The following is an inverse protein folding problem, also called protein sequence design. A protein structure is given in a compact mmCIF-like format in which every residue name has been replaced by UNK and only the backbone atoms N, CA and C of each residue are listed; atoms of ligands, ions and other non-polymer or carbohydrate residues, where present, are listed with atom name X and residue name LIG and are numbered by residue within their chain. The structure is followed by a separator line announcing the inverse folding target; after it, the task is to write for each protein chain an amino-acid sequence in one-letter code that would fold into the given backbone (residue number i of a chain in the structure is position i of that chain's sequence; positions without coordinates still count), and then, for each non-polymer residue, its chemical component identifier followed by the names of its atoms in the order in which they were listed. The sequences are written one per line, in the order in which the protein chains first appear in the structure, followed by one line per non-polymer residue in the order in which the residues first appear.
data_IF_522685181050
#
_entry.id   IF_522685181050
#
_cell.length_a   1.000
_cell.length_b   1.000
_cell.length_c   1.000
_cell.angle_alpha   90.00
_cell.angle_beta   90.00
_cell.angle_gamma   90.00
#
_symmetry.space_group_name_H-M   'P 1'
#
loop_
_entity.id
_entity.type
_entity.pdbx_description
1 polymer ?
#
# COMPACT_ATOMS: atom_id res chain seq x y z
N UNK A 1 22.29 8.24 12.52
CA UNK A 1 20.98 8.24 13.21
C UNK A 1 20.59 7.09 14.29
N UNK A 2 20.40 6.79 15.26
CA UNK A 2 19.91 5.56 16.09
C UNK A 2 18.54 5.28 15.34
N UNK A 3 18.13 4.17 14.83
CA UNK A 3 17.23 3.20 14.75
C UNK A 3 16.11 3.07 15.90
N UNK A 4 14.80 3.79 15.57
CA UNK A 4 13.75 3.26 16.52
C UNK A 4 13.42 2.20 15.99
N UNK A 5 13.10 1.36 17.42
CA UNK A 5 12.86 -0.91 16.51
C UNK A 5 11.23 -0.11 17.77
N UNK A 6 10.13 -0.99 17.02
CA UNK A 6 8.67 -0.82 17.55
C UNK A 6 8.74 -2.73 18.14
N UNK A 7 8.57 -3.26 18.84
CA UNK A 7 8.14 -4.66 19.02
C UNK A 7 6.76 -4.53 19.12
N UNK A 8 6.42 -6.32 18.45
CA UNK A 8 4.76 -6.89 18.66
C UNK A 8 4.31 -6.17 20.38
N UNK A 9 2.75 -6.01 20.23
CA UNK A 9 2.47 -6.14 21.65
C UNK A 9 2.41 -7.40 22.17
N UNK A 10 2.93 -7.63 23.28
CA UNK A 10 3.34 -8.51 24.34
C UNK A 10 2.38 -8.69 25.07
N UNK A 11 2.03 -9.67 25.84
CA UNK A 11 1.20 -10.40 26.63
C UNK A 11 1.44 -10.46 27.69
N UNK A 12 0.96 -10.18 29.16
CA UNK A 12 1.92 -10.56 30.17
C UNK A 12 2.65 -9.65 31.19
N UNK A 13 2.87 -9.02 32.14
CA UNK A 13 3.19 -8.26 33.28
C UNK A 13 4.56 -7.75 33.51
N UNK A 14 5.56 -9.05 32.65
CA UNK A 14 7.36 -8.66 31.75
C UNK A 14 7.18 -8.82 30.80
N UNK A 15 8.47 -7.93 30.43
CA UNK A 15 8.98 -7.83 28.66
C UNK A 15 10.30 -8.09 29.19
N UNK A 16 11.12 -9.08 28.35
CA UNK A 16 12.60 -9.67 28.40
C UNK A 16 13.38 -9.08 27.29
N UNK A 17 14.49 -8.19 27.25
CA UNK A 17 14.70 -8.01 26.32
C UNK A 17 16.28 -8.79 26.13
N UNK A 18 16.26 -9.87 24.65
CA UNK A 18 17.36 -10.19 24.58
C UNK A 18 18.18 -9.77 23.63
N UNK A 19 19.11 -9.53 23.74
CA UNK A 19 20.56 -9.32 22.41
C UNK A 19 21.37 -10.29 22.31
N UNK A 20 21.10 -10.59 20.97
CA UNK A 20 21.85 -11.97 20.33
C UNK A 20 23.03 -11.37 19.43
N UNK A 21 24.43 -11.35 19.28
CA UNK A 21 25.38 -11.57 18.08
C UNK A 21 26.16 -12.75 18.15
N UNK A 22 26.61 -12.95 16.80
CA UNK A 22 27.53 -14.03 16.41
C UNK A 22 28.45 -13.87 17.27
N UNK A 23 29.67 -15.25 17.35
CA UNK A 23 30.50 -15.64 18.09
C UNK A 23 31.66 -14.35 18.11
N UNK A 24 31.86 -14.29 17.18
CA UNK A 24 32.90 -13.87 16.27
C UNK A 24 32.83 -12.06 16.52
N UNK A 25 31.80 -11.59 17.09
CA UNK A 25 31.34 -10.53 17.61
C UNK A 25 30.92 -10.00 19.21
N UNK A 26 31.83 -10.88 19.84
CA UNK A 26 31.01 -10.77 21.44
C UNK A 26 31.86 -9.90 22.13
N UNK A 27 32.68 -9.22 21.27
CA UNK A 27 33.24 -8.15 22.31
C UNK A 27 32.27 -6.25 21.91
N UNK A 28 31.94 -6.48 20.70
CA UNK A 28 30.79 -5.07 20.66
C UNK A 28 29.52 -5.68 21.09
N UNK A 29 28.93 -6.45 22.07
CA UNK A 29 28.29 -6.24 22.42
C UNK A 29 27.75 -5.96 23.90
N UNK A 30 29.13 -5.59 24.49
CA UNK A 30 29.55 -4.89 26.16
C UNK A 30 29.19 -3.38 25.30
N UNK A 31 29.51 -2.86 24.23
CA UNK A 31 29.92 -1.49 23.89
C UNK A 31 27.96 -1.31 23.53
N UNK A 32 27.30 -1.99 23.51
CA UNK A 32 25.80 -1.85 22.65
C UNK A 32 24.96 -0.77 23.68
N UNK A 33 24.27 0.21 23.42
CA UNK A 33 23.31 1.25 24.50
C UNK A 33 22.07 1.11 23.58
N UNK A 34 21.18 0.82 24.32
CA UNK A 34 19.77 1.59 24.08
C UNK A 34 19.02 2.03 25.21
N UNK A 35 18.14 2.38 24.67
CA UNK A 35 17.25 3.40 25.47
C UNK A 35 15.61 2.64 24.83
N UNK A 36 15.14 2.13 25.90
CA UNK A 36 13.50 2.41 25.79
C UNK A 36 13.19 4.13 26.12
N UNK A 37 12.36 3.90 24.64
CA UNK A 37 12.02 5.79 24.16
C UNK A 37 10.45 5.80 24.87
N UNK A 38 9.48 4.54 24.56
CA UNK A 38 8.13 4.73 24.91
C UNK A 38 8.04 2.88 24.99
N UNK A 39 6.99 2.96 26.13
CA UNK A 39 6.57 1.68 26.49
C UNK A 39 4.58 2.20 26.30
N UNK A 40 4.08 1.26 25.96
CA UNK A 40 2.64 1.53 26.00
C UNK A 40 1.94 0.57 26.79
N UNK A 41 1.18 0.82 27.96
CA UNK A 41 0.65 -0.33 28.49
C UNK A 41 -0.89 -0.30 28.12
N UNK A 42 -1.12 -1.58 27.09
CA UNK A 42 -2.65 -1.97 26.84
C UNK A 42 -3.16 -2.58 27.93
N UNK A 43 -4.20 -1.54 28.21
CA UNK A 43 -5.55 -2.12 29.46
C UNK A 43 -6.29 -2.68 27.94
N UNK A 44 -6.62 -4.18 28.32
CA UNK A 44 -7.64 -4.62 27.25
C UNK A 44 -8.60 -4.69 27.82
N UNK A 45 -9.01 -4.03 29.24
CA UNK A 45 -10.63 -3.96 29.62
C UNK A 45 -10.62 -1.98 29.27
N UNK A 46 -9.98 -1.15 28.94
CA UNK A 46 -9.82 0.07 28.90
C UNK A 46 -10.25 0.07 27.10
N UNK A 47 -9.48 -0.76 26.27
CA UNK A 47 -9.75 -0.79 25.08
C UNK A 47 -10.95 -1.52 24.18
N UNK A 48 -11.54 -1.93 25.56
CA UNK A 48 -12.87 -2.69 25.41
C UNK A 48 -12.86 -4.13 24.20
N UNK A 49 -11.32 -4.45 23.89
CA UNK A 49 -11.54 -5.91 23.05
C UNK A 49 -12.58 -6.58 22.87
N UNK A 50 -13.20 -6.68 22.25
CA UNK A 50 -14.56 -6.96 22.15
C UNK A 50 -15.79 -6.21 22.71
N UNK A 51 -15.68 -5.00 22.07
CA UNK A 51 -16.92 -4.17 22.56
C UNK A 51 -18.32 -4.35 22.45
N UNK A 52 -19.35 -4.02 23.26
CA UNK A 52 -20.51 -4.10 22.37
C UNK A 52 -21.00 -3.16 21.70
N UNK A 53 -21.04 -3.21 20.39
CA UNK A 53 -21.50 -2.60 18.69
C UNK A 53 -22.74 -2.23 19.07
N UNK A 54 -22.92 -1.09 18.34
CA UNK A 54 -24.46 -0.94 17.87
C UNK A 54 -25.44 -1.74 17.25
N UNK A 55 -26.84 -2.57 17.88
CA UNK A 55 -27.40 -3.34 17.47
C UNK A 55 -27.39 -3.59 16.15
N UNK A 56 -27.51 -2.31 15.17
CA UNK A 56 -27.30 -2.26 13.49
C UNK A 56 -26.17 -2.98 13.19
N UNK A 57 -25.15 -3.00 13.72
CA UNK A 57 -23.68 -3.66 13.36
C UNK A 57 -24.08 -5.24 13.00
N UNK A 58 -23.58 -5.65 12.22
CA UNK A 58 -23.87 -6.74 11.67
C UNK A 58 -22.41 -8.21 11.63
N UNK A 59 -22.38 -8.94 13.06
CA UNK A 59 -21.22 -9.84 12.40
C UNK A 59 -21.31 -10.52 11.41
N UNK A 60 -19.78 -10.24 10.99
CA UNK A 60 -19.64 -10.81 9.50
C UNK A 60 -19.41 -12.44 9.07
N UNK A 61 -18.98 -13.22 10.48
CA UNK A 61 -19.60 -14.81 10.18
C UNK A 61 -20.58 -15.06 9.87
N UNK A 62 -22.10 -13.90 9.83
CA UNK A 62 -23.36 -14.45 9.83
C UNK A 62 -23.73 -14.19 8.35
N UNK A 63 -22.93 -13.95 7.40
CA UNK A 63 -22.45 -13.71 6.01
C UNK A 63 -21.91 -14.42 5.04
N UNK A 64 -22.42 -15.59 3.72
CA UNK A 64 -21.94 -16.03 3.14
C UNK A 64 -21.51 -15.36 1.76
N UNK A 65 -20.87 -16.41 0.54
CA UNK A 65 -21.43 -15.95 -0.96
C UNK A 65 -22.48 -16.25 -1.57
N UNK A 66 -23.41 -16.78 -0.83
CA UNK A 66 -24.77 -16.04 -1.28
C UNK A 66 -25.26 -14.48 -0.99
N UNK A 67 -24.78 -14.18 -0.17
CA UNK A 67 -25.04 -12.67 0.22
C UNK A 67 -24.31 -11.72 -0.54
N UNK A 68 -22.87 -11.99 -0.81
CA UNK A 68 -22.18 -11.63 -1.86
C UNK A 68 -20.90 -12.28 -2.15
N UNK A 69 -21.03 -12.98 -3.27
CA UNK A 69 -19.86 -13.56 -3.93
C UNK A 69 -18.40 -13.66 -3.35
N UNK A 70 -18.04 -12.67 -3.28
CA UNK A 70 -16.64 -12.30 -3.01
C UNK A 70 -16.59 -12.01 -1.63
N UNK A 71 -17.30 -12.28 -0.62
CA UNK A 71 -16.99 -11.73 0.73
C UNK A 71 -16.03 -13.30 1.26
N UNK A 72 -15.65 -14.23 0.76
CA UNK A 72 -14.91 -15.16 1.11
C UNK A 72 -13.11 -14.53 0.64
N UNK A 73 -12.99 -13.77 -0.01
CA UNK A 73 -12.22 -13.50 -0.68
C UNK A 73 -11.47 -11.92 0.45
N UNK A 74 -12.68 -11.28 0.32
CA UNK A 74 -12.72 -10.13 1.11
C UNK A 74 -12.46 -10.09 2.56
N UNK A 75 -12.66 -11.27 3.14
CA UNK A 75 -12.18 -10.91 4.99
C UNK A 75 -11.09 -11.65 4.65
N UNK A 76 -10.30 -12.42 4.03
CA UNK A 76 -8.81 -12.92 3.81
C UNK A 76 -7.78 -11.51 3.32
N UNK A 77 -8.40 -10.43 2.94
CA UNK A 77 -7.99 -9.02 2.28
C UNK A 77 -7.92 -8.13 3.87
N UNK A 78 -9.02 -7.99 4.91
CA UNK A 78 -9.64 -6.99 5.61
C UNK A 78 -9.15 -7.72 7.13
N UNK A 79 -7.69 -6.82 7.70
CA UNK A 79 -7.37 -6.14 9.33
C UNK A 79 -7.69 -5.47 10.07
N UNK A 80 -7.71 -5.50 11.04
CA UNK A 80 -7.85 -4.64 12.44
C UNK A 80 -6.55 -4.32 12.61
N UNK A 81 -6.78 -3.26 12.30
CA UNK A 81 -5.21 -2.44 13.08
C UNK A 81 -5.37 -1.44 14.29
N UNK A 82 -3.95 -1.85 15.00
CA UNK A 82 -4.06 -1.00 16.06
C UNK A 82 -2.69 -0.36 15.84
N UNK A 83 -2.31 1.01 16.24
CA UNK A 83 -1.08 1.88 16.17
C UNK A 83 -0.89 2.77 17.13
N UNK A 84 -0.04 3.93 17.69
CA UNK A 84 0.12 4.73 18.49
C UNK A 84 0.75 6.13 17.98
N UNK A 85 -0.30 6.88 18.34
CA UNK A 85 -0.17 7.97 17.87
C UNK A 85 -0.08 9.10 19.22
N UNK A 86 1.13 10.31 19.33
CA UNK A 86 0.93 10.96 20.74
C UNK A 86 0.72 10.26 22.03
N UNK A 87 1.87 8.66 21.67
CA UNK A 87 1.42 8.29 23.52
C UNK A 87 0.04 7.78 23.77
N UNK A 88 -0.93 7.95 22.71
CA UNK A 88 -2.26 7.20 22.97
C UNK A 88 -2.22 5.48 21.61
N UNK A 89 -2.78 4.82 22.71
CA UNK A 89 -3.21 3.33 21.54
C UNK A 89 -4.96 3.71 20.34
N UNK A 90 -4.87 3.33 19.15
CA UNK A 90 -5.84 4.03 18.54
C UNK A 90 -6.18 2.50 17.43
N UNK A 91 -7.41 2.44 16.60
CA UNK A 91 -7.92 1.51 16.09
C UNK A 91 -8.67 1.78 14.98
N UNK A 92 -7.85 1.15 13.69
CA UNK A 92 -8.36 1.68 12.32
C UNK A 92 -8.84 0.26 11.71
N UNK A 93 -9.39 0.08 10.71
CA UNK A 93 -9.67 -0.68 9.86
C UNK A 93 -8.85 -0.32 8.57
N UNK A 94 -8.18 -1.70 7.83
CA UNK A 94 -7.31 -1.35 6.14
C UNK A 94 -7.29 -2.71 5.67
N UNK A 95 -6.93 -2.30 4.38
CA UNK A 95 -6.94 -4.05 3.09
C UNK A 95 -5.92 -4.17 2.57
N UNK A 96 -5.40 -5.31 2.67
CA UNK A 96 -4.68 -5.29 1.27
C UNK A 96 -5.15 -5.39 -0.16
N UNK A 97 -4.23 -4.46 -0.97
CA UNK A 97 -4.46 -4.36 -2.38
C UNK A 97 -3.67 -5.24 -3.09
N UNK A 98 -3.67 -5.15 -4.39
CA UNK A 98 -3.56 -5.99 -5.25
C UNK A 98 -2.54 -4.98 -6.17
N UNK A 99 -1.82 -5.22 -6.69
CA UNK A 99 -0.98 -4.82 -8.41
C UNK A 99 -1.10 -5.20 -9.33
N UNK A 100 -0.62 -4.40 -10.92
CA UNK A 100 -0.97 -5.41 -11.61
C UNK A 100 0.62 -6.08 -12.24
N UNK A 101 1.50 -6.12 -11.21
CA UNK A 101 2.42 -6.76 -11.10
C UNK A 101 2.27 -8.23 -11.04
N UNK A 102 2.27 -9.14 -11.58
CA UNK A 102 1.52 -10.27 -11.13
C UNK A 102 3.38 -11.05 -10.93
N UNK A 103 4.37 -10.55 -11.28
CA UNK A 103 5.86 -11.05 -10.91
C UNK A 103 5.72 -11.24 -9.14
N UNK A 104 5.48 -10.76 -8.58
CA UNK A 104 5.72 -10.19 -6.80
C UNK A 104 4.33 -9.76 -6.30
N UNK A 105 4.18 -10.29 -4.93
CA UNK A 105 2.96 -10.06 -4.63
C UNK A 105 3.58 -9.30 -3.26
N UNK A 106 2.95 -7.51 -3.45
CA UNK A 106 4.05 -6.50 -2.15
C UNK A 106 2.89 -6.63 -1.58
N UNK A 107 2.75 -5.96 -0.53
CA UNK A 107 1.37 -6.00 0.59
C UNK A 107 1.34 -4.60 0.81
N UNK A 108 0.97 -4.45 -0.26
CA UNK A 108 0.41 -2.75 -0.16
C UNK A 108 -0.85 -3.01 0.44
N UNK A 109 -1.57 -1.93 1.18
CA UNK A 109 -2.32 -1.81 2.52
C UNK A 109 -3.40 -0.56 2.50
N UNK A 110 -4.38 -0.31 1.84
CA UNK A 110 -5.09 0.60 2.26
C UNK A 110 -5.64 0.93 3.16
N UNK A 111 -5.70 2.35 3.74
CA UNK A 111 -6.46 2.93 4.97
C UNK A 111 -6.63 4.00 4.85
N UNK A 112 -7.11 5.13 6.14
CA UNK A 112 -7.54 6.48 5.71
C UNK A 112 -5.83 6.91 6.53
N UNK A 113 -5.76 8.52 5.89
CA UNK A 113 -5.22 9.62 6.41
C UNK A 113 -5.27 9.86 7.42
N UNK A 114 -6.45 9.95 8.33
CA UNK A 114 -6.87 10.22 9.76
C UNK A 114 -6.44 9.29 10.62
N UNK A 115 -6.45 8.13 10.33
CA UNK A 115 -5.71 7.15 10.89
C UNK A 115 -4.01 7.33 11.06
N UNK A 116 -4.03 7.39 9.70
CA UNK A 116 -1.96 6.86 9.59
C UNK A 116 -1.38 7.71 8.69
N UNK A 117 -0.94 9.19 9.40
CA UNK A 117 -0.53 10.48 8.19
C UNK A 117 0.57 10.23 8.42
N UNK A 118 1.73 9.95 9.15
CA UNK A 118 2.74 9.93 9.34
C UNK A 118 3.70 8.34 9.20
N UNK A 119 4.78 8.53 8.86
CA UNK A 119 5.69 7.57 9.22
C UNK A 119 6.44 6.97 10.55
N UNK A 120 6.43 7.65 11.51
CA UNK A 120 6.40 7.50 12.76
C UNK A 120 4.89 7.07 13.20
N UNK A 121 4.40 7.26 12.63
CA UNK A 121 2.50 6.33 13.26
C UNK A 121 2.95 5.08 11.96
N UNK A 122 2.94 4.74 11.11
CA UNK A 122 3.30 4.31 10.25
C UNK A 122 4.10 2.40 10.79
N UNK A 123 4.80 3.08 11.05
CA UNK A 123 6.09 2.22 11.91
C UNK A 123 5.52 1.52 13.04
N UNK A 124 4.61 1.91 13.64
CA UNK A 124 4.39 1.52 15.00
C UNK A 124 2.95 0.11 14.71
N UNK A 125 2.15 0.35 13.45
CA UNK A 125 1.04 -0.40 12.87
C UNK A 125 1.05 -1.59 13.20
N UNK A 126 0.30 -2.29 13.93
CA UNK A 126 -0.18 -4.05 14.28
C UNK A 126 -1.50 -4.25 13.31
N UNK A 127 -0.81 -5.18 12.87
CA UNK A 127 -2.18 -5.69 11.81
C UNK A 127 -2.70 -7.18 12.20
N UNK A 128 -4.27 -7.30 12.42
CA UNK A 128 -4.76 -8.50 12.66
C UNK A 128 -5.63 -9.11 11.56
N UNK A 129 -5.26 -9.94 10.89
CA UNK A 129 -5.89 -10.24 9.72
C UNK A 129 -6.58 -11.87 10.45
N UNK A 130 -7.97 -12.09 9.56
CA UNK A 130 -8.60 -13.35 9.95
C UNK A 130 -9.22 -12.84 11.44
N UNK A 131 -9.44 -12.11 11.81
CA UNK A 131 -10.39 -11.72 13.09
C UNK A 131 -11.70 -11.39 12.82
N UNK A 132 -12.41 -12.64 13.23
CA UNK A 132 -13.83 -13.26 13.11
C UNK A 132 -14.49 -13.96 14.12
N UNK A 133 -15.38 -13.91 15.01
CA UNK A 133 -16.16 -15.17 15.28
C UNK A 133 -15.94 -16.30 14.37
N UNK A 134 -16.04 -17.32 15.31
CA UNK A 134 -16.33 -18.47 14.48
C UNK A 134 -16.79 -19.22 14.22
N UNK A 135 -18.21 -18.52 14.46
CA UNK A 135 -19.65 -19.04 13.70
C UNK A 135 -20.57 -17.33 14.45
N UNK A 136 -21.60 -17.35 13.36
CA UNK A 136 -22.61 -16.30 13.64
C UNK A 136 -22.85 -16.08 15.24
N UNK A 137 -22.91 -14.97 15.65
CA UNK A 137 -22.93 -14.31 16.66
C UNK A 137 -21.96 -15.53 18.00
N UNK A 138 -21.23 -15.83 17.50
CA UNK A 138 -20.42 -16.62 18.64
C UNK A 138 -19.41 -15.42 19.12
N UNK A 139 -18.77 -15.95 20.20
CA UNK A 139 -18.07 -15.37 21.01
C UNK A 139 -16.60 -14.85 20.22
N UNK A 140 -16.71 -13.34 20.96
CA UNK A 140 -15.30 -12.56 20.32
C UNK A 140 -14.09 -13.07 21.58
N UNK A 141 -13.29 -13.43 20.48
CA UNK A 141 -12.04 -13.58 20.85
C UNK A 141 -10.66 -12.95 20.24
N UNK A 142 -10.29 -11.74 21.46
CA UNK A 142 -8.95 -11.39 20.76
C UNK A 142 -7.93 -12.19 20.42
N UNK A 143 -6.98 -11.83 18.97
CA UNK A 143 -5.91 -12.25 18.54
C UNK A 143 -4.62 -11.92 19.12
N UNK A 144 -4.71 -12.10 20.40
CA UNK A 144 -3.27 -11.63 21.23
C UNK A 144 -1.79 -11.27 20.24
N UNK A 145 -1.27 -11.94 19.20
CA UNK A 145 -0.57 -12.16 18.57
C UNK A 145 -0.89 -11.15 17.57
N UNK A 146 -0.30 -10.00 17.17
CA UNK A 146 -0.59 -9.55 15.30
C UNK A 146 -0.29 -10.01 14.35
N UNK A 147 -0.45 -10.04 13.52
CA UNK A 147 -0.05 -10.61 12.26
C UNK A 147 1.03 -9.90 11.51
N UNK A 148 1.05 -8.53 11.61
CA UNK A 148 2.18 -7.69 11.04
C UNK A 148 2.33 -6.77 12.15
N UNK A 149 4.26 -6.22 11.90
CA UNK A 149 4.33 -4.77 12.53
C UNK A 149 5.23 -4.37 11.91
N UNK A 150 4.72 -2.89 11.82
CA UNK A 150 5.17 -1.55 11.59
C UNK A 150 4.92 -1.98 9.59
N UNK A 151 4.50 -0.70 9.13
CA UNK A 151 4.27 -0.25 7.59
C UNK A 151 5.23 0.99 7.14
N UNK A 152 6.10 1.18 5.88
CA UNK A 152 6.48 2.23 5.39
C UNK A 152 4.72 2.95 4.65
N UNK A 153 5.33 4.15 5.01
CA UNK A 153 4.38 5.32 4.18
C UNK A 153 4.48 5.62 2.97
N UNK A 154 3.77 5.40 1.86
CA UNK A 154 3.99 4.98 0.93
C UNK A 154 3.66 6.89 0.11
N UNK A 155 1.90 6.95 0.28
CA UNK A 155 1.16 8.11 0.04
C UNK A 155 0.39 8.59 1.15
N UNK A 156 0.33 9.62 1.37
CA UNK A 156 -1.05 10.13 1.97
C UNK A 156 -1.46 11.21 2.09
N UNK A 157 -2.89 11.44 1.93
CA UNK A 157 -3.75 12.69 1.58
C UNK A 157 -4.86 13.16 2.68
N UNK A 158 -4.95 14.57 3.03
CA UNK A 158 -5.97 14.86 3.63
C UNK A 158 -7.24 15.44 2.74
N UNK A 159 -7.03 15.20 1.47
CA UNK A 159 -7.90 15.37 0.80
C UNK A 159 -9.19 14.93 0.08
N UNK A 160 -8.84 13.56 -0.12
CA UNK A 160 -9.92 12.61 -0.10
C UNK A 160 -8.98 11.54 1.32
N UNK A 161 -8.47 11.77 2.02
CA UNK A 161 -8.56 10.89 3.72
C UNK A 161 -7.80 9.30 3.35
N UNK A 162 -6.91 9.19 2.08
CA UNK A 162 -6.58 7.96 2.31
C UNK A 162 -5.21 8.36 2.48
N UNK A 163 -4.75 6.81 2.67
CA UNK A 163 -3.40 6.16 3.27
C UNK A 163 -3.45 4.82 2.48
N UNK A 164 -1.74 4.89 1.67
CA UNK A 164 -1.38 3.90 1.64
C UNK A 164 -0.28 3.36 2.04
N UNK A 165 -0.07 2.10 2.48
CA UNK A 165 0.93 1.66 3.30
C UNK A 165 1.52 0.28 2.36
N UNK A 166 2.94 0.45 3.07
CA UNK A 166 3.52 -0.82 2.36
C UNK A 166 3.76 -1.71 3.85
N UNK A 167 3.46 -2.88 4.00
CA UNK A 167 3.77 -3.56 5.17
C UNK A 167 5.29 -4.24 5.77
N UNK A 168 5.62 -4.00 6.82
CA UNK A 168 7.05 -4.58 6.66
C UNK A 168 7.16 -6.10 6.94
N UNK A 169 6.22 -6.53 6.94
CA UNK A 169 6.20 -8.09 7.08
C UNK A 169 5.08 -8.73 5.77
N UNK A 170 5.27 -10.08 5.23
CA UNK A 170 4.33 -10.28 4.44
C UNK A 170 3.18 -10.99 5.47
N UNK A 171 1.77 -11.13 4.99
CA UNK A 171 0.72 -11.05 5.91
C UNK A 171 0.48 -12.87 5.94
N UNK A 172 -0.28 -13.38 6.53
CA UNK A 172 -0.61 -14.76 6.68
C UNK A 172 -0.43 -16.05 5.35
N UNK A 173 -0.25 -16.85 5.29
CA UNK A 173 -0.36 -17.82 3.87
C UNK A 173 -1.64 -17.86 3.83
N UNK A 174 -2.34 -17.42 2.79
CA UNK A 174 -3.67 -17.36 2.20
C UNK A 174 -4.56 -15.98 2.69
N UNK A 175 -3.62 -14.74 2.93
CA UNK A 175 -4.43 -13.94 2.74
C UNK A 175 -4.58 -13.48 1.46
N UNK A 176 -5.98 -12.64 1.31
CA UNK A 176 -6.20 -12.13 -0.07
C UNK A 176 -5.93 -10.94 -0.53
N UNK A 177 -5.46 -10.35 -1.72
CA UNK A 177 -5.01 -9.13 -1.87
C UNK A 177 -6.22 -8.57 -2.83
N UNK A 178 -6.96 -7.32 -2.69
CA UNK A 178 -7.97 -7.28 -3.80
C UNK A 178 -7.96 -5.96 -4.61
N UNK A 179 -8.53 -6.53 -5.26
CA UNK A 179 -8.41 -5.70 -7.03
C UNK A 179 -8.94 -4.45 -6.61
N UNK A 180 -8.32 -3.89 -7.34
CA UNK A 180 -9.59 -2.28 -7.48
C UNK A 180 -10.28 -1.50 -8.92
N UNK A 181 -11.03 -1.03 -8.85
CA UNK A 181 -11.83 0.12 -9.92
C UNK A 181 -11.35 1.62 -10.16
N UNK A 182 -11.12 2.06 -10.81
CA UNK A 182 -10.90 3.59 -11.55
C UNK A 182 -12.56 3.99 -11.62
N UNK A 183 -12.86 2.99 -12.47
CA UNK A 183 -14.81 3.44 -12.65
C UNK A 183 -14.91 4.34 -11.68
N UNK A 184 -15.48 5.82 -11.75
CA UNK A 184 -16.12 6.54 -10.74
C UNK A 184 -17.72 6.20 -10.19
N UNK A 185 -18.02 5.90 -9.59
CA UNK A 185 -19.36 5.38 -8.49
C UNK A 185 -19.93 6.44 -7.74
N UNK A 186 -19.54 7.74 -7.44
CA UNK A 186 -19.93 8.65 -6.57
C UNK A 186 -21.21 9.02 -7.39
N UNK A 187 -21.39 9.24 -8.35
CA UNK A 187 -22.36 9.96 -8.87
C UNK A 187 -23.55 8.85 -9.33
N UNK A 188 -23.34 7.78 -9.13
CA UNK A 188 -24.11 6.52 -10.34
C UNK A 188 -25.10 6.43 -8.52
N UNK A 189 -26.53 6.50 -8.93
CA UNK A 189 -27.11 6.42 -7.71
C UNK A 189 -27.95 4.50 -7.69
N UNK A 190 -27.82 4.31 -6.34
CA UNK A 190 -28.16 3.25 -5.95
C UNK A 190 -26.96 2.02 -6.06
N UNK A 191 -26.00 2.39 -6.53
CA UNK A 191 -24.44 1.23 -6.81
C UNK A 191 -24.55 0.65 -5.99
N UNK A 192 -24.64 -0.74 -5.68
CA UNK A 192 -24.70 -1.54 -4.22
C UNK A 192 -22.83 -1.66 -4.06
N UNK A 193 -22.45 -1.57 -2.54
CA UNK A 193 -21.19 -1.71 -2.14
C UNK A 193 -21.07 -2.35 -0.73
N UNK A 194 -20.23 -3.01 -0.87
CA UNK A 194 -19.75 -3.84 0.34
C UNK A 194 -18.61 -3.38 1.05
N UNK A 195 -18.82 -4.21 2.67
CA UNK A 195 -17.31 -3.53 3.19
C UNK A 195 -17.58 -4.83 4.31
N UNK A 196 -16.21 -5.12 4.72
CA UNK A 196 -15.55 -5.61 5.68
C UNK A 196 -14.90 -4.82 6.56
N UNK A 197 -15.00 -4.58 8.16
CA UNK A 197 -14.12 -3.84 8.87
C UNK A 197 -14.58 -4.21 9.99
N UNK A 198 -13.92 -3.48 10.74
CA UNK A 198 -13.65 -3.91 12.70
C UNK A 198 -13.79 -2.44 13.90
N UNK A 199 -15.81 -2.17 14.05
CA UNK A 199 -15.68 -1.63 14.73
C UNK A 199 -16.04 -1.51 15.90
N UNK A 200 -14.97 -0.54 16.63
CA UNK A 200 -14.23 -0.47 17.95
C UNK A 200 -13.57 -1.64 17.91
N UNK A 201 -12.81 -2.26 17.28
CA UNK A 201 -11.91 -3.16 17.14
C UNK A 201 -12.74 -4.51 17.52
N UNK A 202 -13.98 -4.88 17.31
CA UNK A 202 -14.63 -5.92 16.92
C UNK A 202 -14.00 -6.83 16.68
N UNK A 203 -14.20 -8.30 15.68
CA UNK A 203 -14.26 -8.89 14.96
C UNK A 203 -14.39 -8.55 13.42
N UNK A 204 -14.70 -8.96 12.54
CA UNK A 204 -14.97 -8.24 11.37
C UNK A 204 -16.81 -8.08 11.48
N UNK A 205 -17.09 -7.38 11.19
CA UNK A 205 -18.39 -6.81 10.48
C UNK A 205 -19.14 -6.34 9.16
N UNK A 206 -19.84 -6.90 9.01
CA UNK A 206 -20.24 -6.79 7.73
C UNK A 206 -21.06 -5.58 7.13
N UNK A 207 -21.16 -4.87 6.57
CA UNK A 207 -22.47 -4.02 5.79
C UNK A 207 -22.12 -3.70 4.36
N UNK A 208 -23.41 -3.65 3.79
CA UNK A 208 -23.91 -3.08 2.32
C UNK A 208 -24.80 -1.80 2.29
N UNK A 209 -24.33 -1.16 1.03
CA UNK A 209 -24.73 0.42 0.90
C UNK A 209 -24.96 0.49 -0.56
N UNK A 210 -26.19 1.38 -0.28
CA UNK A 210 -26.35 1.82 -1.79
C UNK A 210 -25.66 3.60 -2.16
N UNK A 211 -24.82 3.96 -3.12
CA UNK A 211 -24.73 4.90 -3.45
C UNK A 211 -25.61 6.20 -3.26
N UNK A 212 -25.55 7.50 -2.75
CA UNK A 212 -26.53 8.19 -2.82
C UNK A 212 -26.08 9.47 -3.49
N UNK A 213 -26.87 10.02 -4.45
CA UNK A 213 -26.90 11.34 -5.38
C UNK A 213 -27.53 12.21 -4.76
N UNK A 214 -28.18 11.69 -3.87
CA UNK A 214 -29.28 12.97 -2.95
C UNK A 214 -28.82 13.51 -1.58
N UNK A 215 -28.19 12.46 -0.59
CA UNK A 215 -27.69 12.70 0.22
C UNK A 215 -26.85 13.89 0.20
N UNK A 216 -27.02 14.88 1.69
CA UNK A 216 -26.30 15.90 1.57
C UNK A 216 -24.90 16.01 2.05
N UNK A 217 -24.18 16.73 1.21
CA UNK A 217 -22.68 16.49 1.67
C UNK A 217 -22.23 17.24 2.69
N UNK A 218 -21.09 16.96 3.45
CA UNK A 218 -20.59 17.65 4.46
C UNK A 218 -19.74 18.78 4.00
N UNK A 219 -19.06 19.87 4.40
CA UNK A 219 -18.36 21.12 4.43
C UNK A 219 -16.65 20.21 4.54
N UNK A 220 -16.15 20.61 3.41
CA UNK A 220 -14.78 20.05 2.88
C UNK A 220 -14.68 18.64 2.22
N UNK A 221 -16.13 17.84 2.15
CA UNK A 221 -16.35 16.45 1.62
C UNK A 221 -16.94 16.64 -0.08
N UNK A 222 -16.54 16.88 -1.03
CA UNK A 222 -17.42 17.36 -2.44
C UNK A 222 -17.14 15.52 -2.98
N UNK A 223 -18.93 15.22 -2.92
CA UNK A 223 -19.48 14.63 -3.66
C UNK A 223 -18.38 14.45 -4.89
N UNK A 224 -17.73 12.83 -5.34
CA UNK A 224 -16.74 12.95 -6.59
C UNK A 224 -15.07 12.65 -6.22
N UNK A 225 -14.95 13.53 -4.91
CA UNK A 225 -13.88 12.78 -4.30
C UNK A 225 -14.24 12.42 -3.32
N UNK A 226 -15.25 12.58 -2.43
CA UNK A 226 -16.16 11.22 -1.76
C UNK A 226 -16.75 10.62 -1.73
N UNK A 227 -17.59 9.33 -1.99
CA UNK A 227 -18.90 8.66 -2.22
C UNK A 227 -19.51 8.47 -1.01
N UNK A 228 -20.77 9.51 -1.12
CA UNK A 228 -22.18 8.99 -0.46
C UNK A 228 -22.87 8.14 -0.47
N UNK A 229 -22.99 7.06 0.37
CA UNK A 229 -23.95 5.98 0.43
C UNK A 229 -24.71 5.88 1.56
N UNK A 230 -25.92 4.99 1.36
CA UNK A 230 -26.92 4.90 2.95
C UNK A 230 -26.58 3.76 3.15
N UNK A 231 -26.46 2.99 4.31
CA UNK A 231 -26.35 1.42 4.93
C UNK A 231 -27.98 0.48 4.77
N UNK A 232 -27.73 -0.42 3.97
CA UNK A 232 -28.69 -1.21 3.44
C UNK A 232 -28.81 -2.28 4.86
N UNK A 233 -27.72 -3.01 4.63
CA UNK A 233 -27.72 -4.21 5.99
C UNK A 233 -26.51 -3.28 6.43
N UNK A 234 -26.32 -3.73 8.29
CA UNK A 234 -25.21 -3.45 9.13
C UNK A 234 -25.46 -2.11 9.18
N UNK A 235 -24.07 -1.81 9.91
CA UNK A 235 -23.72 -0.25 9.61
C UNK A 235 -21.78 -0.12 9.92
N UNK A 236 -21.08 0.80 10.05
CA UNK A 236 -19.83 1.28 10.60
C UNK A 236 -19.64 1.75 11.73
N UNK A 237 -19.11 1.73 12.86
CA UNK A 237 -18.75 2.52 13.99
C UNK A 237 -17.22 2.85 13.86
N UNK A 238 -17.15 3.89 14.98
CA UNK A 238 -15.29 4.50 15.49
C UNK A 238 -14.86 2.68 15.22
N UNK A 239 -13.39 3.15 14.33
CA UNK A 239 -12.74 1.81 14.23
C UNK A 239 -12.79 0.93 13.13
N UNK A 240 -13.94 1.45 12.56
CA UNK A 240 -14.18 0.67 11.26
C UNK A 240 -13.29 1.88 9.86
N UNK A 241 -12.76 2.60 10.40
CA UNK A 241 -12.01 3.96 9.33
C UNK A 241 -10.69 3.54 8.95
N UNK A 242 -10.75 3.44 7.55
CA UNK A 242 -9.90 3.03 6.91
C UNK A 242 -10.17 1.99 6.10
N UNK A 243 -11.32 1.78 6.45
CA UNK A 243 -11.83 0.26 5.85
C UNK A 243 -11.95 0.27 4.23
N UNK A 244 -11.84 -0.49 3.25
CA UNK A 244 -12.02 -0.71 1.60
C UNK A 244 -13.42 -0.97 1.46
N UNK A 245 -13.87 -0.26 0.69
CA UNK A 245 -15.39 -0.48 -0.13
C UNK A 245 -15.28 -0.76 -1.55
N UNK A 246 -16.06 -1.91 -1.54
CA UNK A 246 -16.00 -2.35 -2.57
C UNK A 246 -17.23 -2.47 -3.15
N UNK A 247 -17.12 -2.52 -4.77
CA UNK A 247 -18.06 -3.22 -5.96
C UNK A 247 -18.71 -4.48 -5.59
N UNK A 248 -19.55 -4.61 -6.92
CA UNK A 248 -19.92 -6.35 -6.43
C UNK A 248 -19.32 -7.07 -6.79
N UNK A 249 -18.49 -6.72 -7.67
CA UNK A 249 -17.17 -7.98 -8.08
C UNK A 249 -15.91 -7.68 -7.32
N UNK A 250 -15.93 -7.63 -5.87
CA UNK A 250 -15.04 -7.44 -4.83
C UNK A 250 -13.86 -6.22 -5.01
N UNK A 251 -13.96 -5.21 -6.43
CA UNK A 251 -12.79 -4.11 -6.49
C UNK A 251 -13.08 -3.05 -5.60
N UNK A 252 -11.97 -2.53 -4.92
CA UNK A 252 -11.88 -1.49 -3.95
C UNK A 252 -12.30 -0.22 -5.07
N UNK A 253 -13.47 0.22 -4.50
CA UNK A 253 -13.74 1.48 -5.15
C UNK A 253 -13.58 3.07 -4.01
N UNK A 254 -13.29 2.83 -2.40
CA UNK A 254 -12.56 3.50 -1.96
C UNK A 254 -12.54 3.18 -0.30
N UNK A 255 -12.37 4.33 0.66
CA UNK A 255 -11.89 3.63 1.86
C UNK A 255 -12.51 4.47 2.73
N UNK A 256 -13.19 4.22 4.25
CA UNK A 256 -14.17 4.70 4.81
C UNK A 256 -13.29 5.68 5.79
N UNK A 257 -13.67 6.70 5.28
CA UNK A 257 -13.60 7.55 6.30
C UNK A 257 -14.57 8.13 7.58
N UNK A 258 -15.68 8.27 6.75
CA UNK A 258 -16.91 8.33 8.15
C UNK A 258 -18.54 8.35 8.01
N UNK A 259 -18.97 9.11 8.88
CA UNK A 259 -20.18 9.47 8.49
C UNK A 259 -20.65 10.59 8.41
N UNK A 260 -21.78 11.02 7.85
CA UNK A 260 -22.26 12.73 7.23
C UNK A 260 -23.28 12.72 7.19
N UNK A 261 -24.12 13.47 8.17
CA UNK A 261 -25.43 13.74 8.87
C UNK A 261 -26.57 14.81 10.05
N UNK A 262 -27.02 14.53 10.01
CA UNK A 262 -27.48 15.05 11.49
C UNK A 262 -28.07 14.42 12.63
N UNK A 263 -27.61 13.21 12.17
CA UNK A 263 -27.83 12.47 13.49
C UNK A 263 -26.60 11.68 13.70
N UNK A 264 -25.46 11.88 14.05
CA UNK A 264 -24.08 11.22 13.94
C UNK A 264 -23.98 10.71 15.56
N UNK A 265 -24.89 11.06 16.34
CA UNK A 265 -25.08 9.92 17.50
C UNK A 265 -25.38 8.77 17.72
N UNK A 266 -26.45 8.21 16.56
CA UNK A 266 -26.63 7.40 16.18
C UNK A 266 -26.10 6.68 14.89
N UNK A 267 -25.52 5.84 15.29
CA UNK A 267 -24.64 4.79 13.63
C UNK A 267 -25.93 4.26 12.64
N UNK A 268 -26.73 3.67 13.36
CA UNK A 268 -28.17 2.86 13.36
C UNK A 268 -29.04 3.71 11.97
N UNK A 269 -29.04 5.13 12.54
CA UNK A 269 -30.15 6.42 11.40
C UNK A 269 -29.68 6.55 10.34
N UNK A 270 -29.85 5.29 8.89
CA UNK A 270 -29.44 5.77 7.87
C UNK A 270 -29.90 6.75 7.03
N UNK A 271 -31.31 7.09 7.97
CA UNK A 271 -31.68 8.14 7.00
C UNK A 271 -32.14 9.69 7.07
N UNK A 272 -31.30 9.91 8.10
CA UNK A 272 -30.59 11.10 8.61
C UNK A 272 -29.09 11.20 8.05
N UNK A 273 -28.29 10.10 8.84
CA UNK A 273 -26.81 9.75 8.09
C UNK A 273 -26.43 9.51 7.11
N UNK A 274 -25.57 9.66 6.32
CA UNK A 274 -24.65 8.75 5.22
C UNK A 274 -23.43 8.31 5.44
N UNK A 275 -23.28 7.64 5.23
CA UNK A 275 -21.82 6.28 4.98
C UNK A 275 -21.01 7.69 3.91
N UNK A 276 -19.90 8.22 4.32
CA UNK A 276 -18.50 8.62 3.22
C UNK A 276 -17.69 8.27 3.24
N UNK A 277 -17.08 7.84 2.04
CA UNK A 277 -15.08 7.26 1.71
C UNK A 277 -15.02 8.03 1.00
N UNK A 278 -13.70 8.28 1.10
CA UNK A 278 -12.62 8.87 -0.24
C UNK A 278 -12.72 7.94 -1.22
N UNK A 279 -12.84 8.63 -2.35
CA UNK A 279 -13.60 8.17 -3.61
C UNK A 279 -12.01 7.38 -4.42
N UNK A 280 -11.91 6.08 -4.77
CA UNK A 280 -10.36 5.22 -5.48
C UNK A 280 -10.19 6.19 -6.58
N UNK A 281 -11.30 6.38 -7.64
CA UNK A 281 -10.91 6.81 -8.90
C UNK A 281 -10.86 8.70 -8.81
N UNK A 282 -11.02 8.86 -7.16
CA UNK A 282 -10.59 10.81 -7.69
C UNK A 282 -8.85 10.38 -7.34
N UNK A 283 -8.30 9.57 -6.74
CA UNK A 283 -6.89 9.65 -6.00
C UNK A 283 -6.17 8.72 -6.66
N UNK A 284 -6.68 7.91 -7.44
CA UNK A 284 -5.68 6.65 -8.08
C UNK A 284 -4.20 7.06 -8.76
N UNK A 285 -4.43 8.17 -9.50
CA UNK A 285 -3.19 8.82 -10.18
C UNK A 285 -2.12 9.02 -9.15
N UNK A 286 -2.53 9.61 -7.61
CA UNK A 286 -1.77 9.51 -6.83
C UNK A 286 -0.86 8.60 -6.19
N UNK A 287 -1.89 7.26 -6.21
CA UNK A 287 -1.15 5.53 -5.78
C UNK A 287 -0.77 4.96 -6.82
N UNK A 288 -1.13 5.25 -8.38
CA UNK A 288 -1.05 4.71 -9.47
C UNK A 288 0.45 4.01 -9.55
N UNK A 289 1.87 4.43 -9.75
CA UNK A 289 3.24 4.24 -9.03
C UNK A 289 3.31 2.79 -8.31
N UNK A 290 2.78 2.82 -7.70
CA UNK A 290 2.72 1.41 -6.83
C UNK A 290 1.54 0.20 -7.42
N UNK A 291 0.13 0.57 -7.35
CA UNK A 291 -0.76 -0.32 -7.68
C UNK A 291 -0.56 -0.59 -9.17
N UNK A 292 -0.64 0.48 -10.20
CA UNK A 292 0.05 0.00 -11.74
C UNK A 292 0.66 0.32 -12.12
N UNK A 293 2.20 0.49 -11.84
CA UNK A 293 3.33 0.26 -12.34
C UNK A 293 3.43 0.22 -13.72
N UNK A 294 2.54 -0.48 -14.72
CA UNK A 294 2.21 -0.34 -16.26
C UNK A 294 1.90 0.70 -16.57
N UNK A 295 0.94 1.39 -16.06
CA UNK A 295 -0.34 2.00 -16.59
C UNK A 295 -0.30 3.67 -16.28
N UNK A 296 1.50 4.17 -16.46
CA UNK A 296 1.98 5.73 -16.81
C UNK A 296 1.32 6.48 -17.67
N UNK A 297 0.44 7.13 -17.53
CA UNK A 297 -0.33 7.77 -18.50
C UNK A 297 1.12 8.24 -19.78
N UNK A 298 2.03 8.56 -19.34
CA UNK A 298 3.23 8.05 -20.02
C UNK A 298 3.82 7.42 -20.57
N UNK A 299 4.10 6.76 -21.75
CA UNK A 299 4.67 5.42 -21.83
C UNK A 299 5.84 5.53 -20.85
N UNK A 300 6.00 4.28 -19.78
CA UNK A 300 7.64 4.55 -19.46
C UNK A 300 8.76 3.65 -20.14
N UNK A 301 9.76 4.84 -20.39
CA UNK A 301 10.98 4.57 -21.46
C UNK A 301 11.17 3.01 -21.22
N UNK A 302 10.70 2.19 -20.42
CA UNK A 302 11.32 0.53 -20.87
C UNK A 302 10.18 0.12 -21.86
N UNK A 303 9.10 0.50 -21.58
CA UNK A 303 7.96 0.35 -22.51
C UNK A 303 7.95 1.04 -24.21
N UNK A 304 7.99 1.96 -24.09
CA UNK A 304 8.75 2.41 -25.16
C UNK A 304 9.68 2.00 -26.39
N UNK A 305 11.00 1.12 -25.87
CA UNK A 305 11.61 0.24 -25.76
C UNK A 305 11.52 -0.77 -26.39
N UNK A 306 10.46 -1.69 -25.72
CA UNK A 306 10.23 -2.92 -25.82
C UNK A 306 8.89 -3.13 -26.70
N UNK A 307 7.93 -2.01 -27.30
CA UNK A 307 6.94 -2.21 -27.32
C UNK A 307 7.03 -3.44 -28.89
N UNK A 308 7.32 -3.00 -29.46
CA UNK A 308 7.86 -3.95 -30.89
C UNK A 308 8.53 -5.18 -31.03
N UNK A 309 8.74 -5.33 -29.26
CA UNK A 309 9.81 -6.76 -29.38
C UNK A 309 9.05 -8.01 -29.29
N UNK A 310 9.24 -8.89 -29.59
CA UNK A 310 8.81 -10.51 -29.36
C UNK A 310 8.84 -10.95 -28.35
N UNK A 311 8.79 -10.87 -27.15
CA UNK A 311 8.79 -10.76 -25.91
C UNK A 311 8.97 -9.86 -24.72
N UNK A 312 8.05 -8.45 -25.19
CA UNK A 312 8.11 -7.16 -23.88
C UNK A 312 7.70 -7.59 -23.13
N UNK A 313 6.43 -8.12 -22.80
CA UNK A 313 6.48 -8.75 -21.14
C UNK A 313 7.45 -9.64 -20.71
N UNK A 314 8.46 -10.20 -21.26
CA UNK A 314 9.91 -10.59 -20.48
C UNK A 314 10.67 -9.70 -20.24
N UNK A 315 10.90 -8.82 -21.19
CA UNK A 315 11.76 -7.46 -20.92
C UNK A 315 12.02 -6.66 -19.47
N UNK A 316 10.09 -6.41 -19.98
CA UNK A 316 9.80 -5.59 -18.84
C UNK A 316 9.61 -6.36 -16.99
N UNK A 317 9.33 -7.65 -17.15
CA UNK A 317 9.65 -8.09 -15.95
C UNK A 317 11.56 -8.10 -15.63
N UNK A 318 12.13 -8.35 -16.50
CA UNK A 318 13.62 -8.07 -15.96
C UNK A 318 14.05 -6.98 -15.64
N UNK A 319 13.38 -5.85 -16.29
CA UNK A 319 13.85 -3.98 -16.12
C UNK A 319 13.08 -3.95 -14.66
N UNK A 320 12.07 -4.40 -14.47
CA UNK A 320 11.49 -4.15 -13.15
C UNK A 320 11.84 -4.80 -12.16
N UNK A 321 12.42 -5.91 -12.26
CA UNK A 321 13.46 -6.63 -11.35
C UNK A 321 14.47 -6.04 -11.30
N UNK A 322 15.60 -5.23 -12.11
CA UNK A 322 16.78 -4.82 -12.15
C UNK A 322 16.33 -3.31 -10.72
N UNK A 323 15.38 -3.10 -11.48
CA UNK A 323 14.97 -1.71 -10.13
C UNK A 323 14.49 -2.06 -8.79
N UNK A 324 13.66 -2.88 -8.81
CA UNK A 324 13.15 -3.54 -7.28
C UNK A 324 14.04 -4.40 -6.76
N UNK A 325 14.82 -4.88 -7.46
CA UNK A 325 16.02 -5.87 -6.75
C UNK A 325 17.39 -5.63 -6.66
N UNK A 326 17.69 -5.36 -7.79
CA UNK A 326 18.94 -4.95 -8.20
C UNK A 326 19.78 -3.47 -7.90
N UNK A 327 19.30 -2.72 -8.04
CA UNK A 327 19.35 -0.88 -8.03
C UNK A 327 19.10 -0.72 -6.61
N UNK A 328 18.77 -1.63 -5.47
CA UNK A 328 18.71 -1.45 -4.01
C UNK A 328 20.59 -1.45 -3.64
N UNK A 329 20.73 -2.56 -3.82
CA UNK A 329 22.01 -3.13 -3.47
C UNK A 329 23.19 -2.25 -3.98
N UNK A 330 22.84 -1.54 -5.29
CA UNK A 330 24.00 -0.68 -5.59
C UNK A 330 24.17 0.38 -4.44
N UNK A 331 25.01 1.28 -4.18
CA UNK A 331 26.18 2.36 -3.83
C UNK A 331 25.19 3.66 -3.97
N UNK A 332 24.65 3.44 -5.47
CA UNK A 332 23.94 5.11 -6.05
C UNK A 332 22.75 4.35 -6.42
N UNK A 333 22.12 3.14 -6.25
CA UNK A 333 21.07 2.44 -6.56
C UNK A 333 19.96 3.47 -6.03
N UNK A 334 19.56 3.98 -4.80
CA UNK A 334 18.58 4.68 -4.50
C UNK A 334 18.36 5.97 -5.20
N UNK A 335 19.83 6.95 -5.42
CA UNK A 335 19.87 7.57 -6.62
C UNK A 335 19.24 7.50 -7.99
N UNK A 336 20.00 6.33 -8.40
CA UNK A 336 19.53 6.07 -10.06
C UNK A 336 18.08 5.75 -9.99
N UNK A 337 17.37 4.99 -9.27
CA UNK A 337 16.04 4.83 -8.76
C UNK A 337 14.66 6.24 -9.02
N UNK A 338 15.68 7.48 -8.04
CA UNK A 338 14.89 8.78 -7.74
C UNK A 338 14.83 9.26 -9.38
N UNK A 339 15.96 9.39 -10.32
CA UNK A 339 16.90 10.11 -11.65
C UNK A 339 15.76 9.41 -12.52
N UNK A 340 15.89 8.03 -12.57
CA UNK A 340 14.61 7.32 -13.49
C UNK A 340 13.14 7.70 -13.27
N UNK A 341 12.65 8.09 -12.41
CA UNK A 341 11.54 8.51 -12.12
C UNK A 341 11.17 9.90 -12.75
N UNK A 342 11.71 10.50 -12.14
CA UNK A 342 12.16 12.44 -12.16
C UNK A 342 11.85 12.24 -13.94
N UNK A 343 13.03 11.64 -14.46
CA UNK A 343 13.33 12.01 -16.27
C UNK A 343 12.33 10.89 -17.02
N UNK A 344 11.52 10.10 -16.13
CA UNK A 344 10.70 9.13 -17.50
C UNK A 344 10.23 9.42 -18.63
N UNK A 345 9.17 10.29 -18.31
CA UNK A 345 9.00 11.52 -18.88
C UNK A 345 9.26 11.86 -20.41
N UNK A 346 10.40 12.88 -19.68
CA UNK A 346 10.92 13.27 -20.53
C UNK A 346 11.92 12.52 -21.55
N UNK A 347 12.60 11.16 -20.76
CA UNK A 347 13.14 10.15 -21.88
C UNK A 347 12.63 9.35 -22.86
N UNK A 348 11.06 9.19 -22.41
CA UNK A 348 10.05 8.36 -23.26
C UNK A 348 9.38 9.19 -24.29
N UNK A 349 9.61 10.72 -24.39
CA UNK A 349 9.27 11.46 -25.45
C UNK A 349 11.00 11.47 -26.23
N UNK A 350 11.88 11.61 -26.24
CA UNK A 350 12.99 11.72 -26.40
C UNK A 350 13.02 9.83 -27.94
N UNK A 351 12.93 8.91 -26.70
CA UNK A 351 13.02 7.91 -27.32
C UNK A 351 11.82 7.63 -28.39
N UNK A 352 11.05 7.83 -28.03
CA UNK A 352 9.56 7.78 -29.06
C UNK A 352 10.02 8.81 -30.73
N UNK A 353 10.56 9.81 -29.69
CA UNK A 353 10.59 10.90 -31.40
C UNK A 353 12.69 10.36 -32.22
N UNK A 354 13.29 9.42 -31.86
CA UNK A 354 14.51 9.41 -32.16
C UNK A 354 14.32 7.57 -32.54
N UNK A 355 14.36 7.05 -33.59
CA UNK A 355 14.22 5.89 -33.88
C UNK A 355 15.83 5.46 -33.90
N UNK A 356 16.97 5.86 -33.64
CA UNK A 356 18.53 5.46 -34.06
C UNK A 356 18.58 5.44 -32.56
N UNK A 357 18.10 6.31 -31.72
CA UNK A 357 18.52 6.67 -30.63
C UNK A 357 17.93 5.22 -29.12
N UNK A 358 16.32 5.24 -29.90
CA UNK A 358 15.60 3.84 -29.39
C UNK A 358 16.35 2.85 -29.63
N UNK A 359 17.19 2.87 -31.35
CA UNK A 359 17.24 1.07 -31.40
C UNK A 359 18.96 1.03 -30.40
N UNK A 360 19.42 1.86 -30.56
CA UNK A 360 20.62 2.00 -29.54
C UNK A 360 20.35 1.32 -28.17
N UNK A 361 19.04 2.17 -27.73
CA UNK A 361 19.08 1.56 -26.24
C UNK A 361 18.24 0.22 -26.37
N UNK A 362 17.87 -0.74 -27.06
CA UNK A 362 17.58 -1.87 -27.34
C UNK A 362 18.62 -3.33 -27.50
N UNK A 363 19.88 -2.57 -28.32
CA UNK A 363 20.68 -2.95 -28.68
C UNK A 363 21.57 -3.22 -27.48
N UNK A 364 21.73 -1.93 -26.51
CA UNK A 364 22.40 -1.69 -25.60
C UNK A 364 21.69 -3.06 -24.04
N UNK A 365 20.34 -2.70 -24.41
CA UNK A 365 19.44 -3.52 -23.23
C UNK A 365 19.83 -5.46 -23.35
N UNK A 366 20.20 -5.45 -24.74
CA UNK A 366 20.41 -7.19 -25.19
C UNK A 366 21.95 -7.45 -24.78
N UNK A 367 22.69 -6.58 -24.62
CA UNK A 367 24.16 -6.65 -24.21
C UNK A 367 24.08 -7.33 -23.18
N UNK A 368 23.47 -6.36 -22.36
CA UNK A 368 23.16 -6.44 -21.31
C UNK A 368 22.51 -7.32 -20.01
N UNK A 369 21.59 -7.94 -21.13
CA UNK A 369 20.87 -9.25 -20.79
C UNK A 369 21.18 -9.89 -19.80
N UNK A 370 22.34 -10.96 -20.15
CA UNK A 370 23.01 -11.79 -19.28
C UNK A 370 23.71 -11.42 -17.87
N UNK A 371 24.25 -10.09 -17.35
CA UNK A 371 24.55 -9.88 -16.42
C UNK A 371 22.82 -9.74 -15.50
N UNK A 372 22.11 -8.80 -16.27
CA UNK A 372 20.80 -8.61 -15.47
C UNK A 372 20.45 -9.82 -15.33
N UNK A 373 20.18 -10.75 -16.30
CA UNK A 373 19.29 -11.82 -15.45
C UNK A 373 20.23 -12.69 -14.49
N UNK A 374 21.18 -12.36 -14.24
CA UNK A 374 22.11 -13.23 -12.84
C UNK A 374 21.81 -12.37 -11.73
N UNK A 375 22.12 -10.88 -12.23
CA UNK A 375 21.71 -10.03 -10.81
C UNK A 375 20.13 -10.00 -10.16
N UNK A 376 19.33 -10.28 -10.96
CA UNK A 376 17.63 -10.37 -10.96
C UNK A 376 17.72 -11.41 -9.92
N UNK A 377 18.29 -12.97 -10.22
CA UNK A 377 17.84 -13.67 -9.20
C UNK A 377 19.33 -14.03 -7.92
N UNK A 378 19.35 -12.88 -7.67
CA UNK A 378 20.63 -12.64 -6.52
C UNK A 378 22.19 -12.95 -6.48
N UNK A 379 22.60 -12.79 -7.93
CA UNK A 379 23.96 -12.64 -8.19
C UNK A 379 24.43 -11.41 -8.08
N UNK A 380 25.45 -10.61 -8.38
CA UNK A 380 26.64 -9.34 -8.42
C UNK A 380 25.98 -9.21 -9.96
N UNK A 381 25.57 -8.02 -9.78
CA UNK A 381 25.68 -7.12 -11.21
C UNK A 381 27.23 -6.95 -11.79
N UNK A 382 27.33 -7.37 -12.36
CA UNK A 382 28.87 -7.35 -12.94
C UNK A 382 28.95 -7.04 -14.53
N UNK A 383 29.76 -5.76 -14.38
CA UNK A 383 29.31 -5.81 -16.33
C UNK A 383 31.21 -5.38 -16.63
N UNK A 384 31.01 -6.19 -17.86
CA UNK A 384 32.45 -5.98 -18.49
C UNK A 384 32.99 -4.74 -18.59
N UNK A 385 34.14 -4.33 -19.67
CA UNK A 385 34.63 -3.16 -19.99
C UNK A 385 33.41 -2.71 -21.38
N UNK A 386 33.42 -3.77 -22.26
CA UNK A 386 32.31 -3.05 -23.18
C UNK A 386 30.99 -2.80 -22.61
N UNK A 387 30.47 -3.54 -22.17
CA UNK A 387 28.93 -3.28 -21.36
C UNK A 387 29.45 -1.78 -20.89
N UNK A 388 30.39 -1.52 -19.84
CA UNK A 388 30.40 -0.27 -18.92
C UNK A 388 30.32 0.90 -20.21
N UNK A 389 31.45 0.49 -21.60
CA UNK A 389 31.34 1.28 -22.48
C UNK A 389 30.14 2.01 -23.32
N UNK A 390 29.48 0.97 -23.56
CA UNK A 390 28.21 0.69 -23.96
C UNK A 390 26.86 1.77 -23.41
N UNK A 391 27.08 1.50 -22.07
CA UNK A 391 26.11 2.38 -21.06
C UNK A 391 26.34 3.75 -21.32
N UNK A 392 28.00 3.62 -20.86
CA UNK A 392 28.32 5.52 -21.36
C UNK A 392 28.43 6.20 -22.88
N UNK A 393 28.08 5.09 -23.90
CA UNK A 393 28.31 5.58 -24.79
C UNK A 393 26.42 6.17 -25.08
N UNK A 394 25.61 5.54 -24.40
CA UNK A 394 24.52 5.31 -24.44
C UNK A 394 24.00 6.84 -23.75
N UNK A 395 24.26 6.96 -22.92
CA UNK A 395 23.85 7.93 -21.72
C UNK A 395 24.82 8.94 -22.41
N UNK A 396 25.40 9.48 -23.03
CA UNK A 396 26.04 10.27 -24.10
C UNK A 396 25.70 10.98 -24.75
N UNK A 397 24.97 9.77 -25.60
CA UNK A 397 24.16 10.14 -27.00
C UNK A 397 22.33 10.93 -26.55
N UNK A 398 22.11 10.14 -25.44
CA UNK A 398 21.11 10.63 -24.51
C UNK A 398 21.15 12.09 -24.61
N UNK A 399 22.06 13.02 -24.03
CA UNK A 399 22.46 13.86 -23.82
C UNK A 399 22.33 15.19 -24.52
N UNK A 400 22.75 14.52 -25.99
CA UNK A 400 22.49 15.76 -27.25
C UNK A 400 20.87 15.89 -27.74
N UNK A 401 19.73 15.32 -26.70
CA UNK A 401 18.67 15.80 -26.55
C UNK A 401 17.75 16.09 -25.52
N UNK A 402 18.69 16.18 -24.19
CA UNK A 402 18.35 15.96 -22.88
C UNK A 402 17.72 17.58 -22.43
N UNK A 403 17.23 17.85 -21.35
CA UNK A 403 17.05 19.25 -20.87
C UNK A 403 18.58 19.13 -20.21
N UNK A 404 18.41 20.58 -19.45
CA UNK A 404 19.82 20.91 -18.80
C UNK A 404 19.82 20.12 -17.88
N UNK A 405 18.50 19.96 -16.80
CA UNK A 405 18.64 18.67 -15.55
C UNK A 405 18.67 17.63 -16.17
N UNK A 406 18.18 17.06 -17.29
CA UNK A 406 18.61 15.09 -17.46
C UNK A 406 19.96 15.35 -17.67
N UNK A 407 20.28 15.96 -18.70
CA UNK A 407 22.20 16.50 -18.87
C UNK A 407 23.00 16.03 -17.48
N UNK A 408 22.72 17.28 -16.68
CA UNK A 408 23.76 17.02 -15.32
C UNK A 408 23.47 16.00 -14.84
N UNK A 409 22.05 15.46 -14.92
CA UNK A 409 22.13 13.74 -14.52
C UNK A 409 22.96 12.84 -15.12
N UNK A 410 22.83 12.68 -16.48
CA UNK A 410 23.72 11.78 -17.11
C UNK A 410 24.92 11.94 -16.89
N UNK A 411 25.70 13.19 -17.09
CA UNK A 411 26.83 13.75 -16.92
C UNK A 411 27.40 12.98 -15.28
N UNK A 412 26.88 13.12 -14.16
CA UNK A 412 26.75 12.32 -13.16
C UNK A 412 27.36 10.79 -13.08
N UNK A 413 25.97 10.19 -13.98
CA UNK A 413 26.05 8.70 -14.00
C UNK A 413 27.16 8.55 -14.98
N UNK A 414 27.79 8.84 -16.18
CA UNK A 414 28.61 8.45 -16.34
C UNK A 414 29.88 8.72 -15.59
N UNK A 415 30.33 9.56 -15.00
CA UNK A 415 31.09 9.81 -14.12
C UNK A 415 31.24 9.03 -12.70
N UNK A 416 30.24 8.67 -12.55
CA UNK A 416 30.48 7.19 -11.61
C UNK A 416 30.58 5.82 -11.91
N UNK A 417 30.25 5.74 -13.36
CA UNK A 417 30.10 4.49 -14.18
C UNK A 417 31.39 3.86 -14.53
N UNK A 418 32.40 5.43 -14.41
CA UNK A 418 33.76 5.42 -15.53
C UNK A 418 34.30 5.00 -13.78
N UNK A 419 34.11 4.83 -12.65
CA UNK A 419 35.00 4.28 -11.16
C UNK A 419 35.01 2.86 -11.10
#
# INVERSE_FOLDING_TARGET
MAESLWTHSIDGDAIFLQIEAPRARDAGIRSIRFRIAEALLIDTQALAFCPINASCVQDGSCYDTSDWAMIDVARKAIANMLFIQGGSGYICTGGLLNDTDTSNQIPYFLTANHCISTQAVASTVETRFNYQTAACGGACVWPNTPTTLGATLLHTSTTDDHTLLRLNQDPLAGAAFLGWSTSPVANTSESALYRLSHPKGSPQAYSTHAVSTTAGTCRGLPRGAFIYSRDQVGAAEGGSSGSPVMNQQGQVVGQLFGKCGTNLGDVCDSASNATVDGAFANYFSQVAEWLDPGSDPDPCPSEVLVADHSGASTWLGLLRGVRDHVLPTLSDGAWMRERYYRHAAEVTRILAGDRRLRADALALLQDLRPALETAVVGGDLVLNRREQGAMIGFATALQDSASPDLADDLERFVATTRR
#
